data_IF_336725733077
#
_entry.id   IF_336725733077
#
_cell.length_a   1.000
_cell.length_b   1.000
_cell.length_c   1.000
_cell.angle_alpha   90.00
_cell.angle_beta   90.00
_cell.angle_gamma   90.00
#
_symmetry.space_group_name_H-M   'P 1'
#
loop_
_entity.id
_entity.type
_entity.pdbx_description
1 polymer ?
#
# COMPACT_ATOMS: atom_id res chain seq x y z
N UNK A 1 -46.77 10.53 60.68
CA UNK A 1 -46.17 10.60 59.46
C UNK A 1 -44.77 9.88 59.15
N UNK A 2 -45.18 8.86 58.51
CA UNK A 2 -43.99 8.07 58.26
C UNK A 2 -44.30 7.96 56.51
N UNK A 3 -43.10 8.36 55.76
CA UNK A 3 -43.52 8.30 54.03
C UNK A 3 -42.32 6.85 53.74
N UNK A 4 -43.54 6.51 52.81
CA UNK A 4 -42.99 5.48 52.12
C UNK A 4 -42.09 5.98 50.79
N UNK A 5 -40.87 5.99 51.12
CA UNK A 5 -39.74 5.93 49.90
C UNK A 5 -39.97 5.06 48.73
N UNK A 6 -40.52 4.79 47.59
CA UNK A 6 -40.71 4.18 46.59
C UNK A 6 -39.42 4.31 45.95
N UNK A 7 -38.07 3.14 45.66
CA UNK A 7 -37.45 3.41 44.55
C UNK A 7 -37.88 3.19 43.49
N UNK A 8 -37.48 4.35 42.51
CA UNK A 8 -37.92 4.25 40.81
C UNK A 8 -36.33 3.56 40.57
N UNK A 9 -36.89 2.37 39.47
CA UNK A 9 -36.03 1.98 39.28
C UNK A 9 -36.14 2.36 37.84
N UNK A 10 -35.65 3.09 37.01
CA UNK A 10 -35.46 3.83 35.89
C UNK A 10 -34.86 2.50 34.71
N UNK A 11 -35.40 2.16 33.98
CA UNK A 11 -34.80 0.67 33.24
C UNK A 11 -34.27 1.91 32.30
N UNK A 12 -32.48 0.87 32.72
CA UNK A 12 -31.19 0.81 31.55
C UNK A 12 -32.07 0.94 30.12
N UNK A 13 -31.91 1.96 29.41
CA UNK A 13 -32.25 2.15 28.01
C UNK A 13 -30.55 1.30 27.68
N UNK A 14 -31.39 -0.09 26.84
CA UNK A 14 -30.27 -1.34 25.81
C UNK A 14 -29.20 -0.38 26.01
N UNK A 15 -28.24 -0.34 25.76
CA UNK A 15 -26.68 0.30 25.59
C UNK A 15 -26.42 -0.52 24.21
N UNK A 16 -27.26 -0.05 22.81
CA UNK A 16 -26.49 -1.04 21.82
C UNK A 16 -25.27 -1.11 21.94
N UNK A 17 -24.54 -1.96 22.39
CA UNK A 17 -22.61 -2.20 21.77
C UNK A 17 -23.36 -1.78 20.45
N UNK A 18 -22.13 -0.97 20.06
CA UNK A 18 -22.15 -0.65 18.45
C UNK A 18 -21.42 -1.85 18.00
N UNK A 19 -22.16 -2.28 17.25
CA UNK A 19 -21.97 -3.38 16.69
C UNK A 19 -20.54 -3.22 15.76
N UNK A 20 -19.26 -4.21 16.64
CA UNK A 20 -18.27 -4.11 14.82
C UNK A 20 -18.20 -4.14 13.67
N UNK A 21 -17.45 -3.50 12.86
CA UNK A 21 -17.72 -3.50 11.53
C UNK A 21 -16.97 -4.42 11.23
N UNK A 22 -17.45 -5.79 10.69
CA UNK A 22 -16.98 -7.00 10.40
C UNK A 22 -16.12 -7.24 9.00
N UNK A 23 -16.43 -5.68 8.85
CA UNK A 23 -15.13 -5.51 7.44
C UNK A 23 -14.24 -5.13 7.63
N UNK A 24 -13.65 -4.62 8.96
CA UNK A 24 -12.73 -3.80 9.75
C UNK A 24 -12.19 -5.43 10.42
N UNK A 25 -12.87 -5.80 10.94
CA UNK A 25 -12.56 -7.26 12.28
C UNK A 25 -12.00 -8.54 10.69
N UNK A 26 -12.78 -8.39 9.71
CA UNK A 26 -11.88 -9.23 8.66
C UNK A 26 -10.71 -8.96 8.13
N UNK A 27 -10.60 -7.52 7.70
CA UNK A 27 -9.01 -6.98 7.52
C UNK A 27 -8.38 -6.80 8.82
N UNK A 28 -8.61 -6.59 9.93
CA UNK A 28 -7.30 -6.82 10.57
C UNK A 28 -7.11 -8.34 11.38
N UNK A 29 -8.26 -9.33 10.95
CA UNK A 29 -7.75 -10.75 10.77
C UNK A 29 -6.84 -11.13 9.74
N UNK A 30 -7.27 -10.80 8.68
CA UNK A 30 -5.95 -10.54 6.99
C UNK A 30 -4.98 -9.91 7.29
N UNK A 31 -4.66 -8.82 8.43
CA UNK A 31 -3.10 -8.46 8.58
C UNK A 31 -2.61 -9.36 9.58
N UNK A 32 -3.19 -9.77 10.35
CA UNK A 32 -2.66 -10.97 11.54
C UNK A 32 -2.40 -12.28 10.62
N UNK A 33 -2.84 -12.76 9.67
CA UNK A 33 -2.40 -13.54 8.65
C UNK A 33 -1.52 -13.80 7.77
N UNK A 34 -1.36 -11.85 7.29
CA UNK A 34 -0.07 -11.62 6.74
C UNK A 34 1.54 -11.74 7.90
N UNK A 35 1.10 -10.91 8.36
CA UNK A 35 2.28 -10.87 9.87
C UNK A 35 2.15 -12.69 10.44
N UNK A 36 1.85 -13.43 10.13
CA UNK A 36 1.97 -14.83 10.07
C UNK A 36 2.73 -15.99 8.93
N UNK A 37 2.38 -14.95 8.05
CA UNK A 37 2.63 -15.94 6.79
C UNK A 37 4.66 -16.04 6.58
N UNK A 38 5.61 -17.04 7.21
CA UNK A 38 6.72 -16.83 6.71
C UNK A 38 6.74 -17.94 5.46
N UNK A 39 5.80 -18.16 4.91
CA UNK A 39 6.12 -19.13 4.19
C UNK A 39 5.87 -18.78 2.22
N UNK A 40 4.90 -17.62 2.06
CA UNK A 40 5.09 -16.37 0.93
C UNK A 40 5.30 -15.30 1.39
N UNK A 41 6.64 -14.91 2.38
CA UNK A 41 6.15 -13.70 2.54
C UNK A 41 6.81 -12.42 1.50
N UNK A 42 6.26 -11.10 1.86
CA UNK A 42 6.32 -10.15 0.38
C UNK A 42 6.13 -9.66 -0.04
N UNK A 43 5.92 -8.40 -0.51
CA UNK A 43 4.72 -7.04 -0.84
C UNK A 43 3.59 -7.77 -2.19
N UNK A 44 4.28 -9.09 -2.81
CA UNK A 44 4.10 -9.39 -3.96
C UNK A 44 2.55 -10.43 -3.41
N UNK A 45 2.96 -11.42 -2.79
CA UNK A 45 1.85 -12.50 -2.33
C UNK A 45 0.80 -11.72 -1.07
N UNK A 46 1.31 -10.45 -0.56
CA UNK A 46 0.74 -10.27 0.35
C UNK A 46 -0.43 -9.35 -0.11
N UNK A 47 0.01 -8.24 -1.16
CA UNK A 47 -1.08 -7.79 -2.22
C UNK A 47 -2.00 -8.23 -2.51
N UNK A 48 -1.24 -9.51 -3.40
CA UNK A 48 -2.44 -10.79 -3.67
C UNK A 48 -3.75 -10.74 -2.75
N UNK A 49 -3.62 -11.23 -1.74
CA UNK A 49 -3.67 -12.10 -0.62
C UNK A 49 -5.31 -10.61 -0.26
N UNK A 50 -4.68 -9.69 0.07
CA UNK A 50 -5.26 -8.83 0.85
C UNK A 50 -6.78 -8.08 -1.16
N UNK A 51 -6.35 -8.27 -1.80
CA UNK A 51 -7.37 -7.89 -2.70
C UNK A 51 -8.57 -9.23 -2.99
N UNK A 52 -8.04 -10.56 -2.99
CA UNK A 52 -8.30 -12.05 -3.02
C UNK A 52 -9.78 -11.60 -2.02
N UNK A 53 -9.15 -11.37 -0.81
CA UNK A 53 -9.93 -11.22 0.81
C UNK A 53 -10.99 -9.92 0.41
N UNK A 54 -10.74 -8.88 0.31
CA UNK A 54 -11.42 -8.21 -0.04
C UNK A 54 -12.55 -7.73 -1.39
N UNK A 55 -12.28 -8.61 -2.32
CA UNK A 55 -13.16 -8.67 -3.39
C UNK A 55 -14.11 -9.80 -3.04
N UNK A 56 -13.89 -10.60 -2.35
CA UNK A 56 -14.64 -11.32 -1.88
C UNK A 56 -15.54 -11.27 -0.81
N UNK A 57 -15.28 -10.02 0.45
CA UNK A 57 -15.67 -9.70 1.46
C UNK A 57 -16.79 -8.33 0.35
N UNK A 58 -16.69 -8.38 -0.67
CA UNK A 58 -17.19 -7.06 -0.94
C UNK A 58 -18.29 -7.42 -2.05
N UNK A 59 -18.20 -8.30 -2.52
CA UNK A 59 -19.05 -9.35 -3.41
C UNK A 59 -20.32 -9.86 -2.52
N UNK A 60 -19.63 -10.29 -1.48
CA UNK A 60 -20.75 -10.92 -0.51
C UNK A 60 -21.33 -10.00 -0.09
N UNK A 61 -21.04 -8.63 0.94
CA UNK A 61 -22.14 -7.59 0.98
C UNK A 61 -22.75 -6.66 -0.25
N UNK A 62 -22.25 -6.48 -1.08
CA UNK A 62 -22.43 -6.26 -2.08
C UNK A 62 -24.03 -7.74 -2.67
N UNK A 63 -23.51 -8.44 -2.82
CA UNK A 63 -24.23 -9.18 -3.07
C UNK A 63 -25.92 -9.27 -2.12
N UNK A 64 -25.82 -9.24 -1.22
CA UNK A 64 -27.11 -9.08 -0.25
C UNK A 64 -27.89 -7.37 -0.30
N UNK A 65 -26.83 -5.98 -0.01
CA UNK A 65 -27.33 -4.60 -0.42
C UNK A 65 -27.32 -4.23 -2.09
N UNK A 66 -26.59 -4.71 -3.25
CA UNK A 66 -26.97 -4.54 -4.53
C UNK A 66 -26.89 -3.30 -5.20
N UNK A 67 -26.56 -2.25 -4.32
CA UNK A 67 -25.97 -0.77 -4.76
C UNK A 67 -24.82 -0.78 -6.01
N UNK A 68 -24.10 -1.43 -5.74
CA UNK A 68 -22.91 -1.45 -6.75
C UNK A 68 -22.33 -2.50 -7.88
N UNK A 69 -21.81 -2.11 -8.99
CA UNK A 69 -21.61 -3.65 -10.04
C UNK A 69 -20.50 -4.68 -9.00
N UNK A 70 -21.14 -5.57 -9.17
CA UNK A 70 -19.99 -6.59 -8.62
C UNK A 70 -18.57 -6.90 -9.29
N UNK A 71 -17.78 -7.12 -8.37
CA UNK A 71 -15.98 -7.31 -9.01
C UNK A 71 -15.39 -8.23 -9.49
N UNK A 72 -16.34 -9.27 -9.24
CA UNK A 72 -15.85 -10.91 -9.49
C UNK A 72 -16.98 -11.87 -9.71
N UNK A 73 -17.96 -11.43 -8.73
CA UNK A 73 -19.29 -12.47 -8.70
C UNK A 73 -20.35 -11.78 -8.67
N UNK A 74 -21.36 -12.50 -9.62
CA UNK A 74 -22.57 -11.72 -10.04
C UNK A 74 -23.61 -12.41 -9.46
N UNK A 75 -23.42 -13.39 -9.05
CA UNK A 75 -24.32 -14.09 -7.65
C UNK A 75 -25.17 -12.99 -6.92
N UNK A 76 -26.29 -13.34 -6.76
CA UNK A 76 -27.56 -12.31 -5.27
C UNK A 76 -27.40 -12.91 -4.90
N UNK A 77 -27.49 -12.59 -3.51
CA UNK A 77 -27.28 -13.43 -1.87
C UNK A 77 -29.17 -13.63 -2.18
N UNK A 78 -29.65 -14.75 -1.60
CA UNK A 78 -31.09 -15.01 -1.35
C UNK A 78 -31.46 -13.65 -0.29
N UNK A 79 -32.91 -13.34 -0.68
CA UNK A 79 -33.87 -12.36 -0.16
C UNK A 79 -33.36 -12.67 1.33
N UNK A 80 -33.29 -11.74 2.49
CA UNK A 80 -33.52 -12.07 4.16
C UNK A 80 -32.00 -12.22 4.42
N UNK A 81 -30.71 -12.70 3.71
CA UNK A 81 -29.47 -13.31 4.40
C UNK A 81 -28.83 -12.34 4.62
N UNK A 82 -28.38 -12.33 5.86
CA UNK A 82 -27.34 -11.03 6.94
C UNK A 82 -26.24 -11.05 6.11
N UNK A 83 -25.71 -9.56 5.94
CA UNK A 83 -24.75 -9.61 4.60
C UNK A 83 -23.08 -9.71 6.03
N UNK A 84 -23.16 -8.98 6.90
CA UNK A 84 -22.61 -9.69 8.54
C UNK A 84 -22.02 -10.92 8.47
N UNK A 85 -23.04 -11.99 8.12
CA UNK A 85 -22.46 -13.49 8.15
C UNK A 85 -22.06 -13.47 6.91
N UNK A 86 -22.29 -13.13 5.69
CA UNK A 86 -21.97 -13.28 4.46
C UNK A 86 -20.62 -13.01 4.28
N UNK A 87 -20.38 -11.30 4.80
CA UNK A 87 -18.64 -11.22 4.95
C UNK A 87 -17.76 -11.60 5.40
N UNK A 88 -18.25 -12.02 6.47
CA UNK A 88 -17.84 -13.59 7.68
C UNK A 88 -17.24 -14.66 6.95
N UNK A 89 -18.62 -15.19 6.53
CA UNK A 89 -17.97 -16.55 5.75
C UNK A 89 -17.21 -16.16 4.29
N UNK A 90 -17.33 -15.01 4.02
CA UNK A 90 -16.36 -15.07 2.50
C UNK A 90 -15.09 -14.73 3.03
N UNK A 91 -14.66 -13.97 3.79
CA UNK A 91 -13.36 -13.80 4.08
C UNK A 91 -12.50 -14.86 4.58
N UNK A 92 -13.34 -15.93 5.60
CA UNK A 92 -13.01 -17.23 6.27
C UNK A 92 -12.62 -17.58 5.29
N UNK A 93 -13.15 -17.96 4.22
CA UNK A 93 -13.67 -19.08 3.05
C UNK A 93 -11.56 -18.90 2.28
N UNK A 94 -12.07 -17.42 1.88
CA UNK A 94 -10.26 -17.02 1.13
C UNK A 94 -9.65 -17.54 1.74
N UNK A 95 -9.46 -16.66 3.20
CA UNK A 95 -8.25 -16.95 4.42
C UNK A 95 -7.65 -18.08 4.35
N UNK A 96 -8.86 -19.31 5.01
CA UNK A 96 -8.25 -20.56 4.90
C UNK A 96 -8.07 -21.32 3.42
N UNK A 97 -8.68 -20.77 2.54
CA UNK A 97 -8.16 -21.54 1.20
C UNK A 97 -6.54 -20.88 0.42
N UNK A 98 -6.20 -19.68 1.28
CA UNK A 98 -4.86 -19.47 1.11
C UNK A 98 -3.60 -19.95 2.04
N UNK A 99 -4.16 -19.57 3.11
CA UNK A 99 -3.28 -19.92 4.52
C UNK A 99 -3.92 -21.55 5.94
N UNK A 100 -4.20 -22.62 4.87
CA UNK A 100 -4.59 -23.54 5.67
C UNK A 100 -3.94 -24.38 6.85
N UNK A 101 -2.92 -23.42 7.44
CA UNK A 101 -2.22 -23.91 8.20
C UNK A 101 -2.54 -22.57 9.65
N UNK A 102 -3.05 -21.97 9.10
CA UNK A 102 -3.27 -20.90 10.18
C UNK A 102 -5.39 -21.05 10.74
N UNK A 103 -5.70 -22.08 10.15
CA UNK A 103 -7.10 -22.31 10.06
C UNK A 103 -8.08 -22.30 11.46
N UNK A 104 -7.46 -22.81 12.54
CA UNK A 104 -8.11 -22.26 13.70
C UNK A 104 -8.46 -21.07 14.51
N UNK A 105 -7.13 -19.94 13.77
CA UNK A 105 -7.58 -18.84 13.95
C UNK A 105 -8.91 -18.01 12.73
N UNK A 106 -9.01 -18.98 12.27
CA UNK A 106 -9.82 -18.16 10.95
C UNK A 106 -11.47 -18.92 11.55
N UNK A 107 -10.89 -20.20 11.76
CA UNK A 107 -12.76 -20.78 12.58
C UNK A 107 -12.90 -20.06 13.93
N UNK A 108 -11.92 -19.07 14.84
CA UNK A 108 -12.45 -18.87 15.82
C UNK A 108 -12.84 -17.64 15.11
N UNK A 109 -12.32 -16.65 14.41
CA UNK A 109 -12.69 -15.44 13.99
C UNK A 109 -13.72 -15.51 13.36
N UNK A 110 -14.37 -16.27 12.33
CA UNK A 110 -15.88 -16.52 12.46
C UNK A 110 -16.90 -17.01 13.28
N UNK A 111 -16.31 -18.00 14.48
CA UNK A 111 -16.64 -18.44 15.75
C UNK A 111 -17.79 -16.69 16.14
N UNK A 112 -16.50 -15.60 16.20
CA UNK A 112 -16.47 -14.60 17.21
C UNK A 112 -17.36 -13.66 16.78
N UNK A 113 -17.46 -13.80 15.14
CA UNK A 113 -18.54 -12.78 13.87
C UNK A 113 -19.40 -13.09 14.08
N UNK A 114 -20.02 -14.48 13.99
CA UNK A 114 -21.82 -15.09 13.74
C UNK A 114 -22.28 -14.89 14.97
N UNK A 115 -21.10 -15.00 16.39
CA UNK A 115 -21.87 -14.61 17.45
C UNK A 115 -23.14 -13.42 17.88
N UNK A 116 -22.64 -12.32 16.83
CA UNK A 116 -22.97 -11.24 16.81
C UNK A 116 -23.96 -10.84 15.93
N UNK A 117 -24.45 -12.05 15.17
CA UNK A 117 -25.40 -12.09 13.93
C UNK A 117 -26.83 -12.92 14.68
N UNK A 118 -28.19 -12.47 14.69
CA UNK A 118 -28.91 -13.40 14.86
C UNK A 118 -29.06 -14.97 14.47
N UNK A 119 -29.11 -15.88 15.53
CA UNK A 119 -29.19 -17.48 14.91
C UNK A 119 -30.24 -17.02 14.03
N UNK A 120 -30.38 -17.91 12.64
CA UNK A 120 -31.32 -17.69 12.09
C UNK A 120 -31.24 -18.45 11.06
N UNK A 121 -32.44 -17.73 9.73
CA UNK A 121 -32.27 -18.51 8.19
C UNK A 121 -31.59 -17.19 7.50
N UNK A 122 -31.47 -15.87 8.20
CA UNK A 122 -31.10 -14.52 7.31
C UNK A 122 -29.19 -14.82 7.59
N UNK A 123 -28.75 -15.85 8.72
CA UNK A 123 -27.18 -15.78 9.10
C UNK A 123 -27.18 -17.14 8.44
N UNK A 124 -27.77 -18.42 8.37
CA UNK A 124 -27.50 -19.38 7.82
C UNK A 124 -27.14 -19.32 6.09
N UNK A 125 -28.05 -18.38 5.69
CA UNK A 125 -28.35 -17.54 4.06
C UNK A 125 -26.97 -17.32 3.82
N UNK A 126 -27.13 -16.04 4.83
CA UNK A 126 -25.36 -15.02 4.81
C UNK A 126 -24.42 -16.16 4.45
N UNK A 127 -24.29 -17.35 5.82
CA UNK A 127 -22.87 -18.11 5.68
C UNK A 127 -22.65 -18.65 4.11
N UNK A 128 -23.69 -19.25 3.57
CA UNK A 128 -23.73 -20.23 2.62
C UNK A 128 -23.33 -19.44 1.43
N UNK A 129 -23.92 -18.09 1.29
CA UNK A 129 -23.70 -16.81 0.22
C UNK A 129 -22.37 -16.30 0.48
N UNK A 130 -21.88 -16.34 1.42
CA UNK A 130 -20.47 -15.74 1.51
C UNK A 130 -19.28 -16.70 1.47
N UNK A 131 -19.79 -18.03 1.92
CA UNK A 131 -18.56 -19.32 1.35
C UNK A 131 -18.56 -19.18 -0.45
N UNK A 132 -19.87 -19.32 -0.47
CA UNK A 132 -19.87 -19.35 -2.21
C UNK A 132 -18.96 -18.53 -3.10
N UNK A 133 -19.24 -17.02 -2.48
CA UNK A 133 -18.59 -15.95 -2.97
C UNK A 133 -17.18 -16.45 -3.16
N UNK A 134 -16.52 -16.71 -1.43
CA UNK A 134 -14.81 -16.67 -1.45
C UNK A 134 -14.26 -17.87 -2.56
N UNK A 135 -15.12 -18.93 -2.31
CA UNK A 135 -15.32 -20.33 -3.27
C UNK A 135 -14.89 -19.93 -4.79
N UNK A 136 -15.77 -18.89 -4.99
CA UNK A 136 -15.70 -18.37 -6.49
C UNK A 136 -14.56 -17.59 -7.07
N UNK A 137 -14.12 -16.98 -6.08
CA UNK A 137 -12.70 -15.74 -6.41
C UNK A 137 -11.26 -16.85 -5.96
N UNK A 138 -11.45 -17.82 -5.24
CA UNK A 138 -10.28 -18.70 -5.17
C UNK A 138 -9.93 -19.66 -6.26
N UNK A 139 -11.42 -19.97 -7.19
CA UNK A 139 -11.62 -20.27 -8.31
C UNK A 139 -10.71 -19.65 -9.25
N UNK A 140 -11.05 -18.78 -9.56
CA UNK A 140 -10.85 -17.32 -10.05
C UNK A 140 -9.35 -16.44 -10.79
N UNK A 141 -8.93 -17.02 -8.85
CA UNK A 141 -7.63 -17.25 -9.02
C UNK A 141 -6.75 -18.17 -9.00
N UNK A 142 -6.89 -19.43 -9.00
CA UNK A 142 -6.32 -20.43 -8.95
C UNK A 142 -5.09 -20.48 -9.96
N UNK A 143 -5.38 -20.02 -11.18
CA UNK A 143 -4.42 -20.26 -12.04
C UNK A 143 -3.87 -19.44 -13.14
N UNK A 144 -3.80 -17.73 -12.24
CA UNK A 144 -3.38 -16.56 -12.30
C UNK A 144 -1.63 -16.73 -12.58
N UNK A 145 -1.13 -17.45 -12.32
CA UNK A 145 0.64 -17.43 -12.24
C UNK A 145 0.90 -16.86 -11.66
N UNK A 146 0.46 -17.11 -10.86
CA UNK A 146 1.42 -17.00 -9.04
C UNK A 146 2.08 -17.58 -8.67
N UNK A 147 1.59 -19.27 -8.78
CA UNK A 147 2.65 -20.00 -8.44
C UNK A 147 3.47 -20.93 -9.54
N UNK A 148 3.79 -19.87 -10.55
CA UNK A 148 5.23 -19.95 -11.73
C UNK A 148 5.76 -19.69 -11.37
N UNK A 149 6.81 -20.57 -10.97
CA UNK A 149 8.29 -20.16 -10.83
C UNK A 149 8.73 -19.76 -12.26
N UNK A 150 9.21 -18.70 -12.35
CA UNK A 150 10.90 -18.23 -13.06
C UNK A 150 12.13 -18.29 -12.63
N UNK A 151 13.03 -18.68 -13.65
CA UNK A 151 14.43 -18.71 -13.56
C UNK A 151 14.66 -17.06 -14.21
N UNK A 152 15.60 -17.10 -13.40
CA UNK A 152 16.00 -15.28 -13.04
C UNK A 152 17.66 -15.45 -13.51
N UNK A 153 18.10 -15.09 -13.91
CA UNK A 153 19.98 -14.45 -13.77
C UNK A 153 20.00 -13.14 -13.92
N UNK A 154 20.94 -13.07 -12.59
CA UNK A 154 21.31 -12.20 -12.17
C UNK A 154 22.26 -11.18 -13.24
N UNK A 155 22.15 -9.62 -13.46
CA UNK A 155 23.01 -9.09 -14.41
C UNK A 155 24.49 -9.21 -14.21
N UNK A 156 25.19 -8.51 -14.67
CA UNK A 156 26.88 -8.51 -14.78
C UNK A 156 27.24 -6.48 -15.09
N UNK A 157 26.78 -6.40 -16.19
CA UNK A 157 27.30 -4.98 -16.47
C UNK A 157 26.60 -3.74 -15.75
N UNK A 158 27.10 -2.68 -16.04
CA UNK A 158 27.16 -1.53 -14.66
C UNK A 158 25.29 -1.28 -15.50
N UNK A 159 24.59 -0.77 -14.36
CA UNK A 159 23.23 -0.80 -14.04
C UNK A 159 22.09 -1.75 -13.99
N UNK A 160 22.93 -2.98 -14.04
CA UNK A 160 22.08 -4.47 -14.26
C UNK A 160 22.00 -4.65 -12.84
N UNK A 161 21.29 -4.99 -12.01
CA UNK A 161 20.78 -6.01 -10.91
C UNK A 161 21.48 -6.76 -10.72
N UNK A 162 22.09 -6.93 -9.63
CA UNK A 162 22.35 -8.24 -9.05
C UNK A 162 22.33 -8.92 -7.33
N UNK A 163 22.17 -9.61 -6.99
CA UNK A 163 22.65 -9.85 -5.52
C UNK A 163 22.91 -8.88 -4.43
N UNK A 164 22.48 -8.16 -3.78
CA UNK A 164 23.54 -7.16 -3.07
C UNK A 164 23.84 -8.10 -1.61
N UNK A 165 24.91 -7.26 -0.74
CA UNK A 165 25.47 -8.01 0.56
C UNK A 165 24.55 -7.08 1.39
N UNK A 166 24.59 -7.81 2.60
CA UNK A 166 25.02 -8.86 3.26
C UNK A 166 25.19 -10.30 2.43
N UNK A 167 24.10 -10.38 2.25
CA UNK A 167 23.19 -11.58 2.16
C UNK A 167 22.95 -12.35 0.89
N UNK A 168 23.44 -11.73 -0.20
CA UNK A 168 23.06 -11.73 -1.60
C UNK A 168 22.08 -12.78 -1.74
N UNK A 169 20.99 -12.50 -1.39
CA UNK A 169 19.62 -13.22 -1.87
C UNK A 169 19.43 -13.58 -3.23
N UNK A 170 18.31 -14.47 -3.61
CA UNK A 170 17.89 -14.81 -4.97
C UNK A 170 17.25 -13.90 -4.97
N UNK A 171 16.44 -13.99 -6.34
CA UNK A 171 15.83 -11.93 -6.79
C UNK A 171 14.16 -12.70 -6.22
N UNK A 172 13.44 -12.07 -5.69
CA UNK A 172 12.12 -12.29 -4.99
C UNK A 172 11.02 -11.72 -5.95
N UNK A 173 10.56 -13.28 -6.70
CA UNK A 173 9.71 -13.49 -7.51
C UNK A 173 9.38 -12.53 -8.99
N UNK A 174 10.46 -13.16 -9.41
CA UNK A 174 10.73 -12.39 -11.33
C UNK A 174 9.85 -13.19 -12.30
N UNK A 175 8.57 -13.69 -11.79
CA UNK A 175 8.13 -13.94 -12.59
C UNK A 175 6.53 -12.99 -12.21
N UNK A 176 6.48 -12.38 -11.21
CA UNK A 176 5.44 -12.03 -10.43
C UNK A 176 4.62 -10.89 -11.93
N UNK A 177 5.01 -10.05 -12.60
CA UNK A 177 4.23 -9.20 -13.82
C UNK A 177 4.09 -9.48 -14.56
N UNK A 178 3.34 -11.20 -14.69
CA UNK A 178 3.00 -11.93 -15.50
C UNK A 178 1.94 -12.55 -14.73
N UNK A 179 1.60 -12.32 -13.47
CA UNK A 179 0.68 -12.72 -12.63
C UNK A 179 -0.24 -11.46 -13.51
N UNK A 180 -2.03 -12.86 -13.66
CA UNK A 180 -2.95 -12.13 -14.13
C UNK A 180 -3.39 -11.24 -13.55
N UNK A 181 -3.83 -9.93 -13.71
CA UNK A 181 -4.03 -9.02 -13.09
C UNK A 181 -5.54 -9.15 -12.64
N UNK A 182 -5.97 -8.10 -11.60
CA UNK A 182 -7.29 -7.70 -11.14
C UNK A 182 -8.37 -7.30 -11.75
N UNK A 183 -7.90 -5.79 -12.25
CA UNK A 183 -8.40 -4.96 -13.11
C UNK A 183 -7.51 -4.68 -14.13
N UNK A 184 -6.62 -4.19 -14.46
CA UNK A 184 -5.74 -4.25 -15.66
C UNK A 184 -5.62 -5.46 -16.80
N UNK A 185 -4.97 -4.85 -17.69
CA UNK A 185 -5.51 -6.30 -18.73
C UNK A 185 -3.80 -6.74 -19.05
N UNK A 186 -2.63 -6.03 -18.47
CA UNK A 186 -1.36 -6.84 -18.29
C UNK A 186 -0.18 -5.60 -17.32
N UNK A 187 0.76 -6.30 -16.38
CA UNK A 187 1.71 -5.84 -16.10
C UNK A 187 2.03 -4.85 -16.31
N UNK A 188 2.26 -4.51 -17.67
CA UNK A 188 3.15 -3.74 -18.06
C UNK A 188 1.99 -2.60 -18.55
N UNK A 189 0.64 -2.40 -18.48
CA UNK A 189 -0.10 -1.46 -18.93
C UNK A 189 0.41 0.23 -18.38
N UNK A 190 0.81 -0.02 -17.73
CA UNK A 190 1.30 1.51 -16.75
C UNK A 190 3.00 1.05 -16.46
N UNK A 191 3.38 0.50 -17.03
CA UNK A 191 5.14 0.59 -16.94
C UNK A 191 5.45 1.71 -17.68
N UNK A 192 6.34 2.70 -16.58
CA UNK A 192 7.10 4.19 -16.50
C UNK A 192 8.07 4.00 -17.64
N UNK A 193 8.33 5.15 -18.78
CA UNK A 193 9.79 5.44 -19.34
C UNK A 193 11.00 4.62 -18.66
N UNK A 194 11.48 4.59 -19.08
CA UNK A 194 13.11 3.55 -18.97
C UNK A 194 13.73 4.27 -17.49
N UNK A 195 14.63 3.91 -16.42
CA UNK A 195 15.14 4.50 -15.66
C UNK A 195 15.89 5.84 -16.27
N UNK A 196 16.70 6.80 -15.91
CA UNK A 196 17.76 7.63 -16.42
C UNK A 196 18.83 6.47 -16.65
N UNK A 197 19.41 7.20 -18.36
CA UNK A 197 20.83 7.00 -18.60
C UNK A 197 21.76 6.94 -17.56
N UNK A 198 23.07 6.23 -17.13
CA UNK A 198 23.68 6.22 -16.04
C UNK A 198 24.98 7.18 -16.30
N UNK A 199 25.12 7.71 -17.25
CA UNK A 199 25.96 9.04 -17.81
C UNK A 199 24.94 10.41 -17.71
N UNK A 200 24.01 10.30 -17.17
CA UNK A 200 23.00 11.08 -17.28
C UNK A 200 23.33 12.11 -15.82
N UNK A 201 23.16 13.45 -16.05
CA UNK A 201 23.02 14.76 -14.83
C UNK A 201 21.76 13.94 -13.66
N UNK A 202 20.46 13.51 -14.43
CA UNK A 202 19.53 12.87 -13.51
C UNK A 202 20.04 11.85 -12.79
N UNK A 203 20.49 10.71 -13.40
CA UNK A 203 21.41 9.80 -12.76
C UNK A 203 22.97 10.20 -11.70
N UNK A 204 23.24 11.15 -11.53
CA UNK A 204 24.04 11.58 -11.12
C UNK A 204 23.67 12.35 -9.90
N UNK A 205 22.35 13.19 -10.15
CA UNK A 205 22.03 13.84 -8.80
C UNK A 205 20.95 12.47 -7.89
N UNK A 206 20.64 12.26 -8.33
CA UNK A 206 19.76 10.96 -8.05
C UNK A 206 20.77 10.18 -7.07
N UNK A 207 22.03 9.86 -7.43
CA UNK A 207 23.08 8.83 -6.81
C UNK A 207 23.93 9.59 -5.49
N UNK A 208 24.32 11.00 -5.89
CA UNK A 208 24.42 11.61 -4.97
C UNK A 208 24.09 11.73 -3.87
N UNK A 209 22.51 12.08 -3.92
CA UNK A 209 21.56 12.51 -3.07
C UNK A 209 21.33 10.88 -2.29
N UNK A 210 21.12 9.76 -2.78
CA UNK A 210 21.02 8.30 -2.08
C UNK A 210 22.77 8.31 -1.01
N UNK A 211 23.94 8.42 -1.72
CA UNK A 211 25.32 8.69 -1.50
C UNK A 211 25.11 8.88 -0.12
N UNK A 212 24.82 10.83 0.04
CA UNK A 212 24.57 11.26 1.33
C UNK A 212 24.15 10.55 2.63
N UNK A 213 22.74 10.97 1.78
CA UNK A 213 21.73 10.52 2.70
C UNK A 213 21.20 8.89 3.41
N UNK A 214 21.50 8.18 2.40
CA UNK A 214 21.24 6.88 2.60
C UNK A 214 22.29 6.40 3.41
N UNK A 215 23.59 6.65 3.40
CA UNK A 215 24.87 5.82 3.65
C UNK A 215 24.80 5.63 5.13
N UNK A 216 25.03 4.21 5.79
CA UNK A 216 24.98 3.88 7.45
C UNK A 216 25.29 4.90 8.26
N UNK A 217 26.34 5.97 7.98
CA UNK A 217 27.09 6.33 8.78
C UNK A 217 26.79 7.98 8.04
N UNK A 218 25.86 8.62 7.40
CA UNK A 218 25.38 9.91 7.30
C UNK A 218 25.44 10.37 8.19
N UNK A 219 26.32 11.81 8.08
CA UNK A 219 26.33 13.11 8.91
C UNK A 219 25.30 14.10 8.54
N UNK A 220 24.20 13.95 7.31
CA UNK A 220 23.44 14.61 6.97
C UNK A 220 22.36 13.85 7.11
N UNK A 221 21.89 12.83 7.50
CA UNK A 221 20.86 12.13 7.56
C UNK A 221 20.61 12.65 8.96
N UNK A 222 19.27 13.21 9.39
CA UNK A 222 18.80 13.60 10.48
C UNK A 222 17.90 12.30 11.47
N UNK A 223 17.97 12.64 12.85
CA UNK A 223 16.89 11.44 13.36
C UNK A 223 15.78 11.43 13.11
N UNK A 224 14.90 12.23 12.36
CA UNK A 224 13.88 12.76 11.61
C UNK A 224 13.80 11.75 10.26
N UNK A 225 14.70 11.88 9.77
CA UNK A 225 14.65 11.19 8.80
C UNK A 225 15.06 9.23 8.64
N UNK A 226 15.95 9.31 9.92
CA UNK A 226 16.05 7.75 10.21
C UNK A 226 14.59 7.14 11.00
N UNK A 227 14.01 8.20 11.24
CA UNK A 227 12.61 7.46 12.02
C UNK A 227 11.90 7.50 10.90
N UNK A 228 11.42 8.35 9.86
CA UNK A 228 10.54 8.36 8.30
C UNK A 228 10.93 6.79 7.88
N UNK A 229 12.12 6.46 7.89
CA UNK A 229 12.67 5.20 6.97
C UNK A 229 12.62 4.03 7.83
N UNK A 230 12.48 3.82 8.81
CA UNK A 230 12.24 3.03 9.80
C UNK A 230 10.85 2.74 9.84
N UNK A 231 10.40 3.85 9.86
CA UNK A 231 8.31 4.13 10.30
C UNK A 231 7.91 3.21 9.02
N UNK A 232 8.17 4.23 7.99
CA UNK A 232 7.42 3.20 6.62
C UNK A 232 8.33 1.69 6.11
N UNK A 233 9.35 1.01 7.04
CA UNK A 233 9.88 -0.15 6.34
C UNK A 233 8.69 -1.37 5.94
N UNK A 234 8.83 -1.97 7.10
CA UNK A 234 7.52 -3.14 6.94
C UNK A 234 7.65 -4.22 5.95
N UNK A 235 9.48 -4.30 6.07
CA UNK A 235 10.81 -5.19 5.70
C UNK A 235 10.91 -6.44 6.45
N UNK A 236 10.47 -6.32 7.73
CA UNK A 236 10.98 -7.17 8.59
C UNK A 236 9.98 -8.50 8.76
N UNK A 237 10.53 -9.32 8.96
CA UNK A 237 9.69 -10.97 9.13
C UNK A 237 8.66 -11.03 10.48
N UNK A 238 7.44 -11.14 10.08
CA UNK A 238 6.98 -11.05 11.39
C UNK A 238 6.02 -9.66 11.77
N UNK A 239 6.49 -8.64 11.00
CA UNK A 239 5.64 -7.51 10.72
C UNK A 239 4.87 -7.57 9.93
N UNK A 240 4.81 -8.40 8.83
CA UNK A 240 4.21 -8.63 7.74
C UNK A 240 5.01 -7.53 6.44
N UNK A 241 4.47 -7.76 5.32
CA UNK A 241 4.78 -6.63 4.23
C UNK A 241 4.44 -5.32 4.28
N UNK A 242 5.25 -4.66 3.52
CA UNK A 242 3.98 -2.84 3.34
C UNK A 242 2.94 -2.81 3.38
N UNK A 243 1.63 -3.91 2.98
CA UNK A 243 0.35 -4.07 2.57
C UNK A 243 -0.07 -3.55 4.05
N UNK A 244 0.83 -4.50 5.31
CA UNK A 244 -0.30 -4.67 6.48
C UNK A 244 -0.57 -2.67 7.07
N UNK A 245 0.70 -2.02 6.95
CA UNK A 245 0.56 -0.73 6.57
C UNK A 245 -0.13 0.18 6.17
N UNK A 246 -0.73 -0.21 4.83
CA UNK A 246 -1.39 0.50 4.18
C UNK A 246 -2.83 0.13 4.43
N UNK A 247 -3.46 -0.94 4.73
CA UNK A 247 -4.40 -1.37 5.62
C UNK A 247 -4.18 -0.64 6.58
N UNK A 248 -3.86 -0.48 7.19
CA UNK A 248 -3.75 -0.09 9.09
C UNK A 248 -4.05 1.63 8.59
N UNK A 249 -3.19 2.18 8.07
CA UNK A 249 -3.81 3.44 7.63
C UNK A 249 -5.02 3.48 6.63
N UNK A 250 -5.84 2.71 6.06
CA UNK A 250 -7.26 2.74 5.43
C UNK A 250 -7.72 2.33 6.75
N UNK A 251 -7.91 1.76 7.61
CA UNK A 251 -8.65 1.57 8.79
C UNK A 251 -8.85 3.07 9.87
N UNK A 252 -7.18 3.16 9.74
CA UNK A 252 -7.44 4.25 10.96
C UNK A 252 -8.31 5.56 10.32
N UNK A 253 -8.42 5.89 8.81
CA UNK A 253 -8.93 6.82 7.94
C UNK A 253 -10.73 6.49 8.25
N UNK A 254 -11.32 5.03 7.75
CA UNK A 254 -12.17 4.95 7.76
C UNK A 254 -12.88 4.92 8.87
N UNK A 255 -12.38 4.56 10.39
CA UNK A 255 -12.72 4.71 11.62
C UNK A 255 -12.91 6.07 12.19
N UNK A 256 -12.43 6.78 11.31
CA UNK A 256 -12.35 8.54 11.47
C UNK A 256 -13.49 9.39 10.68
N UNK A 257 -13.82 8.78 9.47
CA UNK A 257 -14.90 9.48 8.79
C UNK A 257 -16.07 8.58 8.96
N UNK A 258 -16.18 7.99 9.73
CA UNK A 258 -17.26 6.94 10.08
C UNK A 258 -17.93 6.44 8.78
N UNK A 259 -16.94 6.17 8.33
CA UNK A 259 -17.54 4.62 6.83
C UNK A 259 -18.82 3.62 7.43
N UNK A 260 -20.38 3.68 6.95
CA UNK A 260 -20.68 2.47 6.77
C UNK A 260 -20.42 0.97 6.45
N UNK A 261 -20.71 -0.29 6.62
CA UNK A 261 -19.93 -1.15 6.59
C UNK A 261 -20.38 -1.54 4.91
N UNK A 262 -21.03 -1.17 4.29
CA UNK A 262 -21.01 -1.24 2.55
C UNK A 262 -19.88 -0.30 2.21
N UNK A 263 -19.97 1.04 2.77
CA UNK A 263 -18.44 1.93 2.50
C UNK A 263 -17.50 1.34 2.68
N UNK A 264 -17.30 1.03 3.74
CA UNK A 264 -15.76 -0.24 4.12
C UNK A 264 -15.49 -1.41 2.96
N UNK A 265 -17.07 -2.21 2.86
CA UNK A 265 -16.59 -2.83 2.01
C UNK A 265 -16.19 -2.41 0.36
N UNK A 266 -16.34 -1.39 0.21
CA UNK A 266 -16.14 -0.88 -1.00
C UNK A 266 -14.74 -0.11 -1.16
N UNK A 267 -14.61 0.34 0.11
CA UNK A 267 -13.00 1.06 0.29
C UNK A 267 -12.08 -0.51 0.11
N UNK A 268 -12.17 -0.94 0.77
CA UNK A 268 -11.04 -2.04 1.06
C UNK A 268 -10.92 -2.86 -0.07
N UNK A 269 -11.92 -2.63 -0.90
CA UNK A 269 -11.84 -3.72 -2.44
C UNK A 269 -11.37 -2.96 -3.14
N UNK A 270 -12.04 -1.78 -3.51
CA UNK A 270 -10.75 -0.50 -4.06
C UNK A 270 -9.38 -0.37 -4.01
N UNK A 271 -9.22 -0.55 -2.48
CA UNK A 271 -7.76 -0.46 -1.91
C UNK A 271 -6.74 -1.52 -2.37
N UNK A 272 -7.14 -2.95 -2.40
CA UNK A 272 -6.71 -3.81 -2.13
C UNK A 272 -6.60 -4.19 -3.48
N UNK A 273 -7.73 -4.13 -4.54
CA UNK A 273 -7.51 -4.64 -5.60
C UNK A 273 -6.48 -3.79 -6.66
N UNK A 274 -6.06 -2.37 -6.09
CA UNK A 274 -5.40 -1.52 -6.56
C UNK A 274 -3.91 -1.94 -6.03
N UNK A 275 -4.05 -2.09 -4.85
CA UNK A 275 -2.45 -2.76 -4.57
C UNK A 275 -2.30 -4.01 -5.07
N UNK A 276 -2.88 -5.56 -5.39
CA UNK A 276 -2.65 -6.57 -5.96
C UNK A 276 -2.55 -5.49 -7.78
N UNK A 277 -2.55 -4.98 -8.16
CA UNK A 277 -2.35 -4.79 -9.37
C UNK A 277 -0.87 -3.81 -9.68
N UNK A 278 -1.09 -2.73 -8.43
CA UNK A 278 0.65 -2.19 -8.18
C UNK A 278 1.78 -3.34 -8.09
N UNK A 279 1.51 -4.01 -7.14
CA UNK A 279 2.35 -5.17 -7.59
C UNK A 279 2.68 -5.76 -8.48
N UNK A 280 2.06 -5.88 -9.55
CA UNK A 280 2.28 -6.28 -10.65
C UNK A 280 2.87 -5.73 -11.69
N UNK A 281 2.39 -4.22 -11.17
CA UNK A 281 3.02 -3.33 -12.64
C UNK A 281 4.16 -2.89 -11.49
N UNK A 282 4.29 -2.99 -10.60
CA UNK A 282 5.94 -2.38 -10.37
C UNK A 282 7.14 -3.36 -9.92
N UNK A 283 6.54 -4.96 -9.92
CA UNK A 283 7.46 -5.97 -10.73
C UNK A 283 7.60 -5.94 -11.86
N UNK A 284 6.80 -5.90 -12.92
CA UNK A 284 6.97 -5.60 -14.20
C UNK A 284 8.36 -4.99 -14.57
N UNK A 285 7.97 -3.65 -13.83
CA UNK A 285 8.90 -2.76 -14.14
C UNK A 285 10.39 -3.33 -14.11
N UNK A 286 10.36 -3.75 -12.32
CA UNK A 286 11.47 -4.19 -11.86
C UNK A 286 12.31 -5.40 -12.67
N UNK A 287 11.42 -6.15 -13.28
CA UNK A 287 12.05 -7.35 -13.96
C UNK A 287 12.19 -6.90 -15.37
N UNK A 288 11.65 -5.94 -16.04
CA UNK A 288 11.87 -5.53 -17.30
C UNK A 288 12.84 -4.52 -17.34
N UNK A 289 13.46 -3.33 -16.96
CA UNK A 289 14.48 -3.07 -16.64
C UNK A 289 16.02 -3.07 -15.71
N UNK A 290 15.48 -4.36 -15.04
CA UNK A 290 16.23 -4.64 -14.18
C UNK A 290 17.85 -3.90 -13.94
N UNK A 291 17.05 -2.64 -13.20
CA UNK A 291 17.87 -2.00 -12.60
C UNK A 291 18.91 -1.94 -11.28
N UNK A 292 20.33 -1.68 -10.96
CA UNK A 292 20.96 -2.49 -9.48
C UNK A 292 20.19 -0.95 -8.77
N UNK A 293 20.35 -1.29 -7.14
CA UNK A 293 20.32 -1.17 -6.28
C UNK A 293 21.57 -0.20 -5.87
N UNK A 294 21.15 0.90 -5.29
CA UNK A 294 22.11 1.71 -4.74
C UNK A 294 23.55 1.18 -3.88
N UNK A 295 23.37 0.09 -3.53
CA UNK A 295 24.91 -0.14 -2.65
C UNK A 295 25.88 -0.99 -3.93
N UNK A 296 24.87 -1.28 -4.63
CA UNK A 296 25.93 -2.00 -6.42
C UNK A 296 26.04 -0.75 -6.62
N UNK A 297 25.41 0.49 -7.37
CA UNK A 297 25.88 1.70 -8.19
C UNK A 297 26.70 2.25 -7.45
N UNK A 298 26.54 2.89 -6.43
CA UNK A 298 27.61 3.58 -5.60
C UNK A 298 28.83 2.74 -5.10
N UNK A 299 29.06 1.64 -4.95
CA UNK A 299 30.37 0.43 -4.97
C UNK A 299 31.14 0.75 -6.40
N UNK A 300 30.26 0.79 -7.39
CA UNK A 300 30.83 0.66 -8.65
C UNK A 300 30.69 2.00 -9.37
N UNK A 301 30.80 3.36 -8.71
CA UNK A 301 30.32 4.59 -9.47
C UNK A 301 31.39 4.67 -10.65
N UNK A 302 32.62 4.20 -10.35
CA UNK A 302 34.42 4.94 -11.26
C UNK A 302 33.73 3.77 -12.33
N UNK A 303 32.68 2.99 -12.80
CA UNK A 303 32.81 1.96 -13.97
C UNK A 303 31.54 1.65 -14.55
N UNK A 304 30.54 2.67 -13.96
CA UNK A 304 29.30 3.66 -14.70
C UNK A 304 29.00 4.06 -15.80
N UNK A 305 30.31 5.06 -16.26
CA UNK A 305 31.01 6.00 -17.10
C UNK A 305 30.46 6.95 -17.01
N UNK A 306 30.01 7.87 -16.12
CA UNK A 306 29.51 9.34 -15.52
C UNK A 306 30.73 9.60 -14.97
N UNK A 307 31.05 10.74 -15.14
CA UNK A 307 32.54 11.75 -14.33
C UNK A 307 31.68 11.88 -13.04
N UNK A 308 30.73 12.17 -12.53
CA UNK A 308 30.11 13.05 -11.43
C UNK A 308 29.60 12.14 -10.40
N UNK A 309 29.73 10.64 -10.76
CA UNK A 309 29.39 9.35 -9.49
C UNK A 309 30.17 8.88 -9.06
N UNK A 310 31.15 9.26 -8.64
CA UNK A 310 32.65 8.70 -7.73
C UNK A 310 31.89 7.67 -6.89
N UNK A 311 32.68 6.48 -6.99
CA UNK A 311 32.81 5.14 -6.82
C UNK A 311 33.17 5.31 -5.05
N UNK A 312 32.53 4.72 -4.29
CA UNK A 312 32.92 4.09 -3.08
C UNK A 312 32.78 2.46 -2.47
N UNK A 313 33.56 1.94 -2.90
CA UNK A 313 34.03 0.34 -2.81
C UNK A 313 33.27 0.12 -1.25
N UNK A 314 33.39 0.79 -0.11
CA UNK A 314 33.10 0.32 0.94
C UNK A 314 31.50 1.44 1.64
N UNK A 315 31.25 1.51 0.75
CA UNK A 315 29.56 2.41 0.75
C UNK A 315 28.48 1.79 1.10
N UNK A 316 27.61 1.90 2.24
CA UNK A 316 26.89 0.56 2.47
C UNK A 316 25.74 1.69 3.38
N UNK A 317 23.92 1.02 2.78
CA UNK A 317 22.95 1.81 2.95
C UNK A 317 22.60 1.69 4.56
N UNK A 318 21.82 2.23 5.12
CA UNK A 318 21.56 2.69 5.92
C UNK A 318 20.61 0.80 6.54
N UNK A 319 20.03 0.65 5.39
CA UNK A 319 19.25 -0.64 4.98
C UNK A 319 17.73 -1.05 5.66
N UNK A 320 17.04 -1.67 4.95
CA UNK A 320 15.99 -2.06 5.64
C UNK A 320 15.68 -2.96 6.94
N UNK A 321 15.06 -2.49 8.09
CA UNK A 321 15.59 -3.18 8.86
C UNK A 321 14.76 -4.60 9.66
N UNK A 322 15.22 -5.58 10.30
CA UNK A 322 14.88 -6.96 10.30
C UNK A 322 16.10 -7.71 9.76
N UNK A 323 17.51 -6.94 9.41
CA UNK A 323 18.87 -8.39 9.20
C UNK A 323 19.37 -7.63 10.18
N UNK A 324 20.70 -9.03 9.78
CA UNK A 324 21.77 -8.64 10.64
C UNK A 324 22.44 -7.21 10.14
N UNK A 325 22.99 -6.39 11.49
CA UNK A 325 23.75 -5.60 11.28
C UNK A 325 25.33 -5.59 10.37
N UNK A 326 25.28 -4.38 8.96
CA UNK A 326 24.37 -3.64 8.95
C UNK A 326 23.10 -4.21 7.88
N UNK A 327 21.99 -3.66 8.10
CA UNK A 327 21.18 -4.09 7.74
C UNK A 327 20.68 -4.41 6.30
N UNK A 328 19.86 -4.83 5.47
CA UNK A 328 19.84 -5.83 4.27
C UNK A 328 19.06 -4.75 3.10
N UNK A 329 19.50 -5.12 1.71
CA UNK A 329 19.08 -4.63 0.92
C UNK A 329 17.51 -5.41 0.41
N UNK A 330 16.90 -4.97 0.22
CA UNK A 330 15.76 -6.34 -0.30
C UNK A 330 16.11 -6.58 -1.39
N UNK A 331 15.81 -8.05 -1.89
CA UNK A 331 16.38 -8.74 -3.24
C UNK A 331 15.98 -8.69 -4.48
N UNK A 332 15.34 -7.54 -4.73
CA UNK A 332 14.55 -7.64 -6.29
C UNK A 332 15.09 -6.02 -6.71
N UNK A 333 15.12 -5.78 -8.30
CA UNK A 333 15.77 -5.03 -9.00
C UNK A 333 14.84 -3.29 -8.17
N UNK A 334 15.45 -2.49 -8.21
CA UNK A 334 15.27 -1.22 -7.78
C UNK A 334 14.25 -0.45 -8.38
N UNK A 335 14.11 -0.29 -9.86
CA UNK A 335 13.07 0.72 -10.46
C UNK A 335 11.64 0.01 -11.00
N UNK A 336 10.83 0.17 -10.24
CA UNK A 336 10.52 1.99 -9.68
C UNK A 336 10.61 0.80 -8.06
N UNK A 337 9.88 1.81 -7.25
CA UNK A 337 10.09 1.45 -5.76
C UNK A 337 8.97 0.92 -5.70
N UNK A 338 8.61 -0.44 -5.17
CA UNK A 338 7.44 -0.91 -4.62
C UNK A 338 6.80 0.18 -3.77
N UNK A 339 7.37 0.06 -2.47
CA UNK A 339 6.28 1.19 -1.39
C UNK A 339 6.08 2.54 -2.03
N UNK A 340 6.86 3.25 -3.25
CA UNK A 340 6.33 4.68 -3.67
C UNK A 340 4.85 4.11 -4.47
N UNK A 341 4.86 2.95 -5.36
CA UNK A 341 3.69 2.50 -6.37
C UNK A 341 2.53 2.11 -5.15
N UNK A 342 2.95 1.28 -4.13
CA UNK A 342 1.78 0.93 -3.25
C UNK A 342 1.41 2.01 -2.20
N UNK A 343 2.41 2.94 -1.57
CA UNK A 343 1.43 4.36 -1.12
C UNK A 343 0.75 5.07 -2.19
N UNK A 344 1.35 5.70 -3.26
CA UNK A 344 0.64 6.17 -3.75
C UNK A 344 -0.59 5.84 -4.21
N UNK A 345 -0.67 4.28 -5.00
CA UNK A 345 -1.90 3.43 -5.37
C UNK A 345 -3.26 4.01 -3.95
N UNK A 346 -2.39 3.70 -2.41
CA UNK A 346 -3.88 3.43 -1.17
C UNK A 346 -4.16 5.20 -1.50
N UNK A 347 -3.03 6.19 -1.45
CA UNK A 347 -3.25 7.47 -1.08
C UNK A 347 -4.65 8.38 -2.40
N UNK A 348 -4.55 7.65 -3.82
CA UNK A 348 -4.61 7.87 -4.75
C UNK A 348 -6.52 7.35 -4.27
N UNK A 349 -6.62 5.57 -4.17
CA UNK A 349 -7.78 5.56 -3.54
C UNK A 349 -8.56 5.93 -2.73
N UNK A 350 -7.57 6.83 -1.45
CA UNK A 350 -8.28 7.43 -0.24
C UNK A 350 -9.19 8.78 -0.30
N UNK A 351 -8.25 9.65 -1.53
CA UNK A 351 -8.79 10.59 -2.11
C UNK A 351 -10.00 10.54 -3.29
N UNK A 352 -10.09 9.95 -3.97
CA UNK A 352 -10.83 9.70 -5.01
C UNK A 352 -12.43 9.12 -3.52
N UNK A 353 -12.24 8.39 -2.72
CA UNK A 353 -13.39 7.62 -2.08
C UNK A 353 -14.06 9.05 -1.09
N UNK A 354 -13.17 9.60 -0.68
CA UNK A 354 -13.19 10.58 0.43
C UNK A 354 -13.51 12.15 -0.41
N UNK A 355 -13.36 12.23 -1.78
CA UNK A 355 -13.37 13.32 -2.34
C UNK A 355 -12.41 14.76 -2.02
N UNK A 356 -11.01 14.07 -1.44
CA UNK A 356 -10.68 15.38 -0.99
C UNK A 356 -9.14 14.62 -0.57
N UNK A 357 -7.93 15.73 -0.25
CA UNK A 357 -6.22 15.58 0.36
C UNK A 357 -6.67 15.79 1.41
N UNK A 358 -6.70 16.33 2.35
CA UNK A 358 -6.35 17.16 3.58
C UNK A 358 -7.68 16.59 4.89
N UNK A 359 -7.42 15.54 4.70
CA UNK A 359 -7.72 14.56 5.93
C UNK A 359 -6.48 14.60 6.23
N UNK A 360 -6.53 14.68 7.70
CA UNK A 360 -5.79 14.96 9.50
C UNK A 360 -5.62 13.96 9.91
N UNK A 361 -5.03 12.82 10.18
CA UNK A 361 -4.62 11.73 10.93
C UNK A 361 -3.52 11.33 11.12
N UNK A 362 -3.50 10.73 12.40
CA UNK A 362 -2.67 9.96 13.14
C UNK A 362 -2.29 8.66 12.70
N UNK A 363 -0.84 7.92 12.74
CA UNK A 363 -0.64 7.04 12.19
C UNK A 363 0.65 6.12 13.13
N UNK A 364 0.47 5.32 13.68
CA UNK A 364 1.30 4.29 14.74
C UNK A 364 2.12 3.34 13.66
N UNK A 365 3.70 2.91 13.04
CA UNK A 365 4.21 2.48 12.96
C UNK A 365 4.44 0.87 13.87
N UNK A 366 4.05 -0.28 13.67
CA UNK A 366 4.67 -1.61 14.29
C UNK A 366 6.19 -1.72 14.20
N UNK A 367 7.15 -1.10 13.27
CA UNK A 367 8.46 -1.23 13.08
C UNK A 367 9.22 -0.06 14.62
N UNK A 368 8.61 0.85 15.04
CA UNK A 368 8.28 1.61 16.03
C UNK A 368 7.40 1.72 16.86
N UNK A 369 7.35 0.71 17.86
CA UNK A 369 6.49 0.81 18.71
C UNK A 369 6.30 1.92 19.57
N UNK A 370 4.97 3.19 19.83
CA UNK A 370 5.03 4.19 20.85
C UNK A 370 5.88 5.55 20.00
N UNK A 371 6.01 5.64 18.74
CA UNK A 371 6.22 6.64 17.61
C UNK A 371 4.76 6.51 17.03
N UNK A 372 4.37 7.98 17.16
CA UNK A 372 3.04 8.38 16.59
C UNK A 372 3.10 9.52 15.15
N UNK A 373 3.20 9.34 14.61
CA UNK A 373 3.18 10.64 13.03
C UNK A 373 1.85 11.19 12.94
N UNK A 374 1.71 12.44 12.57
CA UNK A 374 0.69 13.49 12.18
C UNK A 374 0.94 13.79 11.23
N UNK A 375 -0.21 13.55 10.39
CA UNK A 375 -0.40 14.31 8.81
C UNK A 375 -1.86 15.12 8.70
N UNK A 376 -1.07 16.19 7.52
CA UNK A 376 -2.12 17.24 7.91
C UNK A 376 -2.95 16.82 6.11
N UNK A 377 -2.09 16.35 5.01
CA UNK A 377 -2.65 15.55 4.06
C UNK A 377 -2.40 14.33 3.56
N UNK A 378 -3.11 13.36 2.66
CA UNK A 378 -2.79 11.70 2.32
C UNK A 378 -1.36 11.94 1.46
N UNK A 379 -1.60 13.33 0.50
CA UNK A 379 -0.37 13.07 -0.23
C UNK A 379 1.22 13.43 0.61
N UNK A 380 0.92 14.12 1.86
CA UNK A 380 1.87 14.47 2.69
C UNK A 380 2.09 12.89 2.79
N UNK A 381 1.66 12.25 3.70
CA UNK A 381 1.92 10.49 3.67
C UNK A 381 2.53 9.74 2.74
N UNK A 382 1.71 9.97 1.74
CA UNK A 382 2.25 9.23 0.33
C UNK A 382 4.27 9.55 0.04
N UNK A 383 4.35 11.00 0.20
CA UNK A 383 5.51 11.59 -0.17
C UNK A 383 6.57 11.20 0.65
N UNK A 384 6.04 11.27 1.86
CA UNK A 384 6.85 10.28 3.32
C UNK A 384 6.85 8.61 3.09
N UNK A 385 6.22 7.78 2.95
CA UNK A 385 6.65 7.25 2.31
C UNK A 385 7.49 6.74 1.27
N UNK A 386 7.76 7.70 0.00
CA UNK A 386 8.19 7.59 -1.01
C UNK A 386 9.71 7.50 -0.68
N UNK A 387 10.11 9.26 0.51
CA UNK A 387 11.41 9.31 1.03
C UNK A 387 12.05 8.36 1.91
N UNK A 388 11.12 7.84 2.20
CA UNK A 388 11.60 7.13 3.26
C UNK A 388 12.65 5.59 2.71
N UNK A 389 12.38 5.72 1.59
CA UNK A 389 13.36 4.38 0.88
C UNK A 389 14.36 4.92 0.70
N UNK A 390 14.67 6.13 0.26
CA UNK A 390 16.16 7.12 0.29
C UNK A 390 16.75 7.27 1.57
N UNK A 391 16.28 7.95 2.17
CA UNK A 391 16.62 7.60 3.67
C UNK A 391 17.47 6.18 4.21
N UNK A 392 16.75 5.23 3.78
CA UNK A 392 17.64 3.73 4.23
C UNK A 392 18.32 3.45 2.62
N UNK A 393 18.89 4.38 1.90
CA UNK A 393 19.54 4.23 0.97
C UNK A 393 19.56 2.57 0.29
N UNK A 394 18.29 2.40 -0.17
CA UNK A 394 18.02 1.48 -1.04
C UNK A 394 16.84 1.73 -2.05
N UNK A 395 16.83 2.68 -2.41
CA UNK A 395 16.11 3.23 -4.04
C UNK A 395 16.76 4.86 -4.21
N UNK A 396 16.75 4.73 -5.52
CA UNK A 396 16.68 6.35 -6.22
C UNK A 396 15.87 7.23 -6.44
N UNK A 397 15.51 8.41 -6.58
CA UNK A 397 14.41 9.45 -6.36
C UNK A 397 13.86 9.00 -7.53
N UNK A 398 14.34 8.58 -8.65
CA UNK A 398 13.29 8.40 -9.87
C UNK A 398 12.59 6.88 -9.84
N UNK A 399 13.20 6.07 -8.66
CA UNK A 399 12.37 5.27 -8.11
C UNK A 399 11.23 5.79 -7.87
N UNK A 400 10.82 6.38 -6.76
CA UNK A 400 10.26 6.52 -5.80
C UNK A 400 9.05 7.37 -6.84
N UNK A 401 9.93 9.13 -7.47
CA UNK A 401 8.74 9.71 -8.59
C UNK A 401 8.22 8.39 -9.48
N UNK A 402 8.70 7.71 -10.38
CA UNK A 402 8.33 7.10 -11.38
C UNK A 402 7.03 5.78 -10.69
N UNK A 403 7.40 5.56 -9.30
CA UNK A 403 6.74 4.71 -8.41
C UNK A 403 5.34 5.00 -8.04
N UNK A 404 5.53 6.40 -7.55
CA UNK A 404 4.69 7.14 -7.51
C UNK A 404 3.32 7.41 -8.15
N UNK A 405 3.79 7.49 -9.68
CA UNK A 405 3.05 7.75 -10.88
C UNK A 405 2.28 6.11 -11.15
N UNK A 406 3.26 5.16 -11.19
CA UNK A 406 2.26 4.09 -11.55
C UNK A 406 1.37 3.78 -10.88
N UNK A 407 1.29 3.73 -9.59
CA UNK A 407 0.88 3.79 -8.28
C UNK A 407 -0.78 4.76 -8.79
N UNK A 408 -0.32 5.79 -9.02
CA UNK A 408 -1.43 6.82 -9.39
C UNK A 408 -2.45 6.17 -10.08
N UNK A 409 -1.72 6.01 -11.08
CA UNK A 409 -2.29 5.10 -13.14
C UNK A 409 -3.30 4.08 -12.22
N UNK A 410 -2.48 2.73 -11.74
CA UNK A 410 -3.03 1.60 -11.84
C UNK A 410 -4.58 2.09 -10.33
N UNK A 411 -4.26 2.62 -9.72
CA UNK A 411 -5.54 2.87 -8.74
C UNK A 411 -6.45 3.98 -9.55
N UNK A 412 -6.48 4.96 -10.29
CA UNK A 412 -7.36 5.37 -11.27
C UNK A 412 -8.21 4.19 -11.92
N UNK A 413 -7.27 3.69 -12.71
CA UNK A 413 -8.07 2.64 -13.82
C UNK A 413 -9.09 1.57 -12.67
N UNK A 414 -7.97 1.24 -11.88
CA UNK A 414 -9.11 0.48 -10.76
C UNK A 414 -11.06 1.00 -10.73
N UNK A 415 -10.23 2.25 -10.13
CA UNK A 415 -11.85 2.92 -9.75
C UNK A 415 -12.70 3.09 -10.82
N UNK A 416 -12.04 3.36 -12.08
CA UNK A 416 -12.88 3.76 -13.34
C UNK A 416 -13.52 2.67 -13.86
N UNK A 417 -13.28 1.46 -13.85
CA UNK A 417 -13.52 0.22 -14.35
C UNK A 417 -14.05 -0.84 -13.37
N UNK A 418 -14.35 -0.77 -11.89
CA UNK A 418 -14.29 -1.70 -11.09
C UNK A 418 -15.21 -1.34 -9.82
N UNK A 419 -16.33 -1.60 -9.58
CA UNK A 419 -17.12 -1.19 -8.20
C UNK A 419 -17.77 0.02 -8.92
N UNK A 420 -18.39 0.14 -9.74
CA UNK A 420 -19.00 0.97 -10.26
C UNK A 420 -20.71 1.75 -9.42
N UNK A 421 -20.96 2.75 -9.65
CA UNK A 421 -23.00 2.62 -9.17
C UNK A 421 -23.55 1.73 -10.26
N UNK A 422 -24.35 1.63 -10.12
CA UNK A 422 -25.39 0.74 -11.00
C UNK A 422 -26.26 2.01 -11.37
N UNK A 423 -26.70 2.05 -13.00
CA UNK A 423 -27.35 2.71 -13.33
C UNK A 423 -28.48 3.36 -12.86
N UNK A 424 -29.10 2.82 -11.65
CA UNK A 424 -30.60 3.03 -11.87
C UNK A 424 -30.04 4.48 -10.22
N UNK A 425 -29.11 4.39 -9.55
CA UNK A 425 -28.23 5.23 -8.24
C UNK A 425 -28.35 6.48 -9.36
N UNK A 426 -27.91 6.50 -10.40
CA UNK A 426 -27.61 7.99 -11.13
C UNK A 426 -28.71 8.96 -11.48
N UNK A 427 -29.67 8.80 -10.82
CA UNK A 427 -31.24 9.48 -11.15
C UNK A 427 -30.94 10.77 -10.26
N UNK A 428 -30.14 11.28 -9.84
CA UNK A 428 -29.37 12.73 -9.57
C UNK A 428 -28.03 12.67 -10.04
N UNK A 429 -27.86 14.01 -10.89
CA UNK A 429 -26.59 14.36 -11.26
C UNK A 429 -25.43 14.30 -10.86
N UNK A 430 -24.16 13.96 -10.87
CA UNK A 430 -23.03 13.66 -10.37
C UNK A 430 -22.94 15.24 -10.06
N UNK A 431 -22.42 15.81 -9.73
CA UNK A 431 -21.24 17.37 -9.48
C UNK A 431 -20.49 17.07 -10.18
N UNK A 432 -19.49 18.12 -10.84
CA UNK A 432 -18.68 17.86 -11.62
C UNK A 432 -17.10 17.17 -11.22
N UNK A 433 -17.29 16.19 -11.74
CA UNK A 433 -15.56 14.86 -11.37
C UNK A 433 -14.47 16.02 -11.46
N UNK A 434 -13.72 15.90 -11.38
CA UNK A 434 -12.80 16.45 -10.99
C UNK A 434 -11.80 15.76 -11.90
N UNK A 435 -11.19 16.20 -12.76
CA UNK A 435 -10.19 16.26 -13.76
C UNK A 435 -8.65 16.33 -12.96
N UNK A 436 -8.19 15.11 -12.71
CA UNK A 436 -6.96 14.89 -12.65
C UNK A 436 -6.05 15.15 -13.93
N UNK A 437 -5.22 16.52 -13.90
CA UNK A 437 -4.96 16.43 -14.98
C UNK A 437 -3.32 16.66 -14.18
N UNK A 438 -2.85 15.56 -14.96
CA UNK A 438 -0.89 15.22 -15.00
C UNK A 438 -0.30 16.57 -15.62
N UNK A 439 0.34 17.74 -15.37
CA UNK A 439 1.19 18.61 -16.16
C UNK A 439 2.53 18.03 -15.76
N UNK A 440 2.90 17.17 -17.09
CA UNK A 440 4.42 16.83 -17.29
C UNK A 440 5.58 17.85 -18.13
N UNK A 441 5.98 18.89 -17.61
CA UNK A 441 6.97 19.33 -17.88
C UNK A 441 8.23 18.32 -18.92
N UNK A 442 9.01 18.76 -19.47
CA UNK A 442 10.35 18.27 -20.37
C UNK A 442 11.27 18.57 -19.62
N UNK A 443 11.81 18.50 -18.48
CA UNK A 443 13.00 18.90 -17.97
C UNK A 443 13.54 19.06 -16.68
N UNK A 444 12.63 19.25 -15.84
CA UNK A 444 12.75 19.25 -14.48
C UNK A 444 11.92 17.67 -13.44
N UNK A 445 12.47 17.63 -12.79
CA UNK A 445 11.92 16.58 -12.08
C UNK A 445 10.49 16.96 -11.47
N UNK A 446 9.26 15.98 -11.26
CA UNK A 446 8.03 16.57 -11.46
C UNK A 446 7.95 16.68 -10.03
N UNK A 447 7.72 17.54 -9.89
CA UNK A 447 6.78 18.61 -8.36
C UNK A 447 5.33 18.26 -9.12
N UNK A 448 4.99 16.81 -7.95
CA UNK A 448 3.07 16.50 -7.76
C UNK A 448 2.61 17.49 -7.83
N UNK A 449 2.42 18.90 -8.46
CA UNK A 449 1.39 19.81 -8.12
C UNK A 449 0.58 19.48 -8.63
N UNK A 450 -0.87 19.58 -7.28
CA UNK A 450 -2.20 19.00 -7.63
C UNK A 450 -2.97 20.56 -7.75
N UNK A 451 -3.24 21.03 -8.80
CA UNK A 451 -4.13 22.10 -9.40
C UNK A 451 -5.66 22.02 -8.35
N UNK A 452 -5.79 22.64 -7.61
CA UNK A 452 -7.20 23.10 -7.28
C UNK A 452 -7.57 24.30 -8.10
N UNK A 453 -8.37 24.53 -8.41
CA UNK A 453 -9.17 26.03 -9.33
C UNK A 453 -9.94 26.75 -8.24
N UNK A 454 -9.64 27.60 -8.09
CA UNK A 454 -10.11 28.32 -7.40
C UNK A 454 -10.03 28.51 -6.13
N UNK A 455 -9.90 29.06 -5.14
CA UNK A 455 -9.21 30.63 -4.98
C UNK A 455 -8.20 31.23 -4.30
N UNK A 456 -7.02 31.91 -4.75
CA UNK A 456 -5.99 32.64 -3.90
C UNK A 456 -4.88 32.10 -3.23
N UNK A 457 -4.00 32.56 -3.81
CA UNK A 457 -2.12 32.00 -2.47
C UNK A 457 -1.65 31.42 -2.60
N UNK A 458 -0.89 30.99 -3.66
CA UNK A 458 0.22 29.80 -3.51
C UNK A 458 1.44 30.19 -3.06
N UNK A 459 1.73 29.57 -2.01
CA UNK A 459 2.80 29.55 -1.45
C UNK A 459 3.76 28.38 -1.78
N UNK A 460 5.35 28.67 -2.50
CA UNK A 460 6.02 27.62 -2.58
C UNK A 460 6.93 27.02 -1.23
N UNK A 461 7.09 26.22 -1.20
CA UNK A 461 7.90 25.50 0.27
C UNK A 461 9.04 24.48 -0.78
N UNK A 462 10.29 25.56 -1.51
CA UNK A 462 11.00 25.46 -1.84
C UNK A 462 12.10 26.98 -1.46
N UNK A 463 12.59 26.79 -0.26
CA UNK A 463 13.99 27.78 0.00
C UNK A 463 14.20 27.37 1.60
N UNK A 464 15.86 27.02 1.75
CA UNK A 464 16.51 26.82 2.48
C UNK A 464 17.23 25.61 2.68
N UNK A 465 17.77 25.00 2.33
CA UNK A 465 19.15 23.96 2.94
C UNK A 465 20.09 23.98 2.03
N UNK A 466 21.02 24.77 1.87
CA UNK A 466 21.64 25.70 1.02
C UNK A 466 22.63 26.63 1.19
N UNK A 467 22.08 27.50 2.53
CA UNK A 467 23.07 28.75 2.51
C UNK A 467 23.18 28.72 4.34
N UNK A 468 24.16 27.58 4.95
CA UNK A 468 24.81 27.16 6.08
C UNK A 468 25.74 26.75 5.94
N UNK A 469 26.98 27.25 4.82
CA UNK A 469 28.40 27.03 5.33
C UNK A 469 28.99 28.50 4.76
N UNK A 470 30.32 29.15 5.29
CA UNK A 470 30.84 29.98 4.87
C UNK A 470 29.85 31.56 5.28
N UNK A 471 30.33 32.76 6.51
CA UNK A 471 31.44 33.09 6.32
C UNK A 471 31.40 33.59 7.93
N UNK A 472 32.86 33.17 7.88
CA UNK A 472 33.37 33.92 9.26
C UNK A 472 35.07 34.23 8.88
N UNK A 473 34.40 35.92 9.15
CA UNK A 473 35.64 36.93 8.43
C UNK A 473 35.35 38.56 8.65
N UNK A 474 35.55 38.74 10.13
CA UNK A 474 36.49 40.28 10.45
C UNK A 474 35.96 41.48 9.52
N UNK A 475 34.85 42.42 10.53
CA UNK A 475 35.44 43.49 11.09
C UNK A 475 36.40 44.74 9.84
N UNK A 476 35.29 46.17 9.98
CA UNK A 476 36.25 47.34 9.88
C UNK A 476 35.47 48.38 8.66
N UNK A 477 34.76 49.72 9.63
CA UNK A 477 34.38 50.42 8.80
C UNK A 477 33.39 51.50 9.32
#
# INVERSE_FOLDING_TARGET
>A
MCGDFMFRVEPLEGRVLLASDVVLDWNQVMIDALRADYTKPGPTWASRTAAMVHMAVFDAVNGVERAWEPCAVKAKAPRGASAEAAAAAAAWRVLSGLYPQQQAMFDQALAESLAQVPDGKAEKHGVKFGTQVGDAILRKRRFDGSHKVVQYTPGTEAGQWRPTPPDFMAALDPGWGKVKPFAMSSGNQFRPPPPPELTSQEYADAYNQVKELGRVDSTLRTDEMVEIGLFWAYDHPGLGSPVVMYNQMARVIAQQEGNTMLENARLFALLNVSLGDAGIAAWDSKYHDNFWRPVTGIQQGDDDGNPDTVGEATWMPLGAPGGAWPDFTPSFPAYVSGHSTFGAATVAVLQHFYGRDDIHYSLTSDELPGVVRNYTSLSQAAWENGMSRIYLGIHWQFDNTWGQVTGVKVAQYVIENMMLPRKAAMASPPGPAAELTTVVSPGALPELMLIVQDAGESLPLERNLLELVQDDGSLLG
#
